data_IF_033282362173
#
_entry.id   IF_033282362173
#
_cell.length_a   1.000
_cell.length_b   1.000
_cell.length_c   1.000
_cell.angle_alpha   90.00
_cell.angle_beta   90.00
_cell.angle_gamma   90.00
#
_symmetry.space_group_name_H-M   'P 1'
#
loop_
_entity.id
_entity.type
_entity.pdbx_description
1 polymer ?
#
# COMPACT_ATOMS: atom_id res chain seq x y z
N UNK A 1 4.16 25.69 11.13
CA UNK A 1 3.81 25.48 10.82
C UNK A 1 4.67 24.77 10.91
N UNK A 2 5.04 24.99 10.82
CA UNK A 2 5.34 25.08 11.12
C UNK A 2 4.81 24.10 10.68
N UNK A 3 6.20 23.84 10.78
CA UNK A 3 5.77 23.29 10.49
C UNK A 3 5.87 23.00 10.18
N UNK A 4 6.04 22.77 11.06
CA UNK A 4 5.98 21.85 9.74
C UNK A 4 6.97 20.46 9.55
N UNK A 5 7.69 20.02 9.29
CA UNK A 5 7.40 18.73 9.05
C UNK A 5 8.03 17.14 9.54
N UNK A 6 8.36 18.20 10.29
CA UNK A 6 9.01 17.06 11.67
C UNK A 6 7.68 16.55 12.60
N UNK A 7 6.74 17.21 12.93
CA UNK A 7 5.71 16.80 13.39
C UNK A 7 4.57 16.17 12.27
N UNK A 8 4.32 16.57 11.30
CA UNK A 8 3.72 15.21 9.98
C UNK A 8 3.66 14.27 10.31
N UNK A 9 4.65 13.47 10.40
CA UNK A 9 4.51 12.04 10.88
C UNK A 9 3.82 11.51 11.90
N UNK A 10 3.56 12.40 12.79
CA UNK A 10 2.73 12.32 13.81
C UNK A 10 1.13 13.02 13.70
N UNK A 11 0.75 13.99 13.03
CA UNK A 11 0.26 14.82 12.71
C UNK A 11 -0.90 14.08 11.64
N UNK A 12 0.13 13.30 10.88
CA UNK A 12 -0.75 12.53 9.75
C UNK A 12 -1.86 11.66 9.90
N UNK A 13 -3.28 12.09 9.36
CA UNK A 13 -4.09 10.70 9.80
C UNK A 13 -3.87 9.68 9.12
N UNK A 14 -4.55 8.58 9.36
CA UNK A 14 -4.69 7.80 8.56
C UNK A 14 -5.01 7.55 7.23
N UNK A 15 -5.92 8.71 6.76
CA UNK A 15 -6.76 8.97 5.62
C UNK A 15 -5.20 9.47 4.46
N UNK A 16 -4.60 10.26 4.71
CA UNK A 16 -3.07 10.83 4.74
C UNK A 16 -2.34 9.89 4.02
N UNK A 17 -2.28 8.69 5.25
CA UNK A 17 -1.11 8.02 5.00
C UNK A 17 -1.45 6.59 3.75
N UNK A 18 -3.42 6.46 3.90
CA UNK A 18 -3.65 5.33 2.99
C UNK A 18 -3.52 6.34 1.43
N UNK A 19 -3.55 7.79 1.14
CA UNK A 19 -3.59 8.45 0.00
C UNK A 19 -1.66 7.90 -0.09
N UNK A 20 -1.07 8.51 0.61
CA UNK A 20 0.30 8.61 0.18
C UNK A 20 0.88 7.41 -0.29
N UNK A 21 0.50 6.31 0.00
CA UNK A 21 0.51 4.37 -0.17
C UNK A 21 0.25 4.53 -1.20
N UNK A 22 -0.96 4.92 -2.06
CA UNK A 22 -2.05 4.46 -2.80
C UNK A 22 -0.96 4.94 -4.10
N UNK A 23 -0.97 6.55 -3.81
CA UNK A 23 -0.04 7.29 -4.52
C UNK A 23 1.56 6.70 -5.04
N UNK A 24 1.99 6.29 -4.16
CA UNK A 24 3.54 5.49 -3.78
C UNK A 24 3.17 3.81 -4.27
N UNK A 25 2.12 3.34 -4.37
CA UNK A 25 2.31 2.06 -5.04
C UNK A 25 2.24 2.64 -6.16
N UNK A 26 1.31 3.17 -7.07
CA UNK A 26 1.19 3.28 -8.38
C UNK A 26 2.59 4.17 -9.15
N UNK A 27 3.74 4.65 -8.35
CA UNK A 27 4.53 4.83 -9.02
C UNK A 27 6.01 3.71 -9.04
N UNK A 28 5.70 2.56 -7.99
CA UNK A 28 6.24 1.23 -7.99
C UNK A 28 5.70 0.38 -9.30
N UNK A 29 4.36 0.42 -9.24
CA UNK A 29 3.69 -0.57 -9.80
C UNK A 29 2.82 0.32 -11.00
N UNK A 30 3.12 0.69 -11.62
CA UNK A 30 2.34 2.07 -12.70
C UNK A 30 0.82 0.86 -13.07
N UNK A 31 -0.33 1.61 -12.86
CA UNK A 31 -1.70 0.65 -13.32
C UNK A 31 -1.84 1.08 -14.50
N UNK A 32 -1.71 -0.46 -15.44
CA UNK A 32 -2.09 -0.43 -16.45
C UNK A 32 -3.68 -0.48 -17.21
N UNK A 33 -4.19 -0.55 -16.68
CA UNK A 33 -5.79 -0.29 -16.71
C UNK A 33 -6.91 -0.09 -15.86
N UNK A 34 -8.08 -0.09 -15.71
CA UNK A 34 -8.84 0.50 -14.48
C UNK A 34 -8.98 -0.54 -13.60
N UNK A 35 -8.61 -1.91 -14.35
CA UNK A 35 -8.77 -3.07 -13.16
C UNK A 35 -7.59 -2.46 -12.19
N UNK A 36 -6.40 -2.39 -12.67
CA UNK A 36 -5.55 -2.61 -11.73
C UNK A 36 -5.70 -1.23 -10.59
N UNK A 37 -5.93 -0.04 -10.82
CA UNK A 37 -6.51 0.45 -10.37
C UNK A 37 -7.23 0.43 -9.24
N UNK A 38 -8.63 -0.35 -9.66
CA UNK A 38 -9.63 -0.12 -8.70
C UNK A 38 -8.69 -1.51 -7.85
N UNK A 39 -7.73 -2.72 -7.94
CA UNK A 39 -7.53 -3.58 -7.48
C UNK A 39 -6.66 -2.59 -6.04
N UNK A 40 -5.27 -1.85 -6.80
CA UNK A 40 -4.75 -1.02 -5.66
C UNK A 40 -5.77 0.01 -4.23
N UNK A 41 -6.86 0.07 -5.29
CA UNK A 41 -8.25 0.99 -3.76
C UNK A 41 -8.47 0.02 -3.08
N UNK A 42 -8.79 -1.18 -3.88
CA UNK A 42 -9.31 -1.86 -2.66
C UNK A 42 -8.33 -2.53 -1.68
N UNK A 43 -7.01 -2.86 -2.26
CA UNK A 43 -6.28 -2.98 -1.06
C UNK A 43 -5.65 -2.00 -0.22
N UNK A 44 -5.10 -1.18 -0.74
CA UNK A 44 -5.54 0.40 0.24
C UNK A 44 -6.71 0.37 1.41
N UNK A 45 -7.84 0.28 0.89
CA UNK A 45 -9.00 0.38 2.11
C UNK A 45 -8.84 -0.86 2.79
N UNK A 46 -7.93 -2.00 2.51
CA UNK A 46 -8.38 -3.23 3.30
C UNK A 46 -7.20 -3.18 4.34
N UNK A 47 -5.89 -2.24 3.91
CA UNK A 47 -5.06 -2.45 4.69
C UNK A 47 -5.22 -1.22 6.28
N UNK A 48 -6.08 0.02 5.67
CA UNK A 48 -6.86 0.85 6.16
C UNK A 48 -7.80 0.35 7.46
N UNK A 49 -8.72 -0.43 6.76
CA UNK A 49 -9.77 -1.39 7.93
C UNK A 49 -8.79 -1.82 8.78
N UNK A 50 -7.48 -3.03 8.68
CA UNK A 50 -6.71 -3.43 9.29
C UNK A 50 -6.34 -2.70 10.57
N UNK A 51 -5.85 -1.34 9.97
CA UNK A 51 -5.26 -1.15 10.94
C UNK A 51 -6.16 -0.11 12.00
N UNK A 52 -7.69 -0.17 11.66
CA UNK A 52 -8.50 0.58 12.22
C UNK A 52 -9.13 -0.45 13.34
N UNK A 53 -9.05 -2.31 12.80
CA UNK A 53 -9.62 -3.20 13.62
C UNK A 53 -8.53 -3.47 14.86
N UNK A 54 -6.98 -2.87 14.57
CA UNK A 54 -6.22 -3.42 15.21
C UNK A 54 -5.38 -4.38 14.89
N UNK A 55 -5.46 -5.02 13.69
CA UNK A 55 -4.98 -6.29 12.95
C UNK A 55 -3.44 -6.16 12.59
N UNK A 56 -3.60 -4.12 12.18
CA UNK A 56 -1.68 -4.02 11.57
C UNK A 56 -1.82 -2.82 12.25
N UNK A 57 -0.20 -2.62 12.70
CA UNK A 57 0.36 -1.57 12.91
C UNK A 57 0.36 -0.30 12.02
N UNK A 58 -0.10 0.64 11.71
CA UNK A 58 0.07 1.77 10.79
C UNK A 58 1.05 2.43 10.60
N UNK A 59 1.97 2.68 11.78
CA UNK A 59 3.37 2.88 11.24
C UNK A 59 4.31 1.59 10.39
N UNK A 60 3.69 0.27 10.42
CA UNK A 60 4.60 -0.70 9.93
C UNK A 60 4.54 -1.12 8.83
N UNK A 61 2.97 -1.34 8.68
CA UNK A 61 1.88 -2.11 7.86
C UNK A 61 2.37 -1.49 6.30
N UNK A 62 2.00 -0.08 6.35
CA UNK A 62 2.25 0.58 4.58
C UNK A 62 3.93 0.19 4.19
N UNK A 63 4.97 0.67 5.13
CA UNK A 63 6.06 0.37 4.82
C UNK A 63 6.44 -0.98 4.37
N UNK A 64 5.77 -1.95 4.54
CA UNK A 64 6.06 -3.33 4.46
C UNK A 64 5.33 -3.92 3.61
N UNK A 65 4.14 -3.26 3.07
CA UNK A 65 3.58 -3.68 1.98
C UNK A 65 4.24 -3.27 0.28
N UNK A 66 4.84 -1.57 0.53
CA UNK A 66 5.70 -0.99 -0.45
C UNK A 66 6.84 -1.81 -0.34
N UNK A 67 7.70 -2.60 0.53
CA UNK A 67 8.52 -3.65 0.41
C UNK A 67 8.53 -5.02 -0.59
N UNK A 68 6.87 -5.08 -0.50
CA UNK A 68 6.65 -6.29 -1.37
C UNK A 68 6.30 -5.49 -2.89
N UNK A 69 5.91 -4.56 -2.51
CA UNK A 69 5.32 -3.87 -3.90
C UNK A 69 6.75 -4.08 -4.91
N UNK A 70 7.62 -3.25 -4.40
CA UNK A 70 9.44 -3.21 -4.87
C UNK A 70 9.92 -4.27 -5.41
N UNK A 71 9.31 -5.92 -4.52
CA UNK A 71 9.95 -6.65 -4.64
C UNK A 71 9.27 -7.61 -5.97
N UNK A 72 7.75 -7.01 -5.92
CA UNK A 72 7.24 -7.54 -7.29
C UNK A 72 7.27 -6.73 -8.78
N UNK A 73 7.84 -5.51 -8.02
CA UNK A 73 8.44 -4.96 -9.30
C UNK A 73 9.58 -5.21 -10.31
N UNK A 74 10.33 -6.44 -9.77
CA UNK A 74 11.26 -6.84 -10.40
C UNK A 74 11.30 -6.99 -11.85
N UNK A 75 12.39 -6.76 -12.49
CA UNK A 75 12.65 -6.75 -14.09
C UNK A 75 11.58 -7.95 -14.64
N UNK A 76 12.00 -9.16 -14.31
CA UNK A 76 11.62 -10.53 -14.29
C UNK A 76 10.04 -10.55 -14.36
N UNK A 77 8.97 -9.67 -13.57
CA UNK A 77 7.78 -10.00 -13.42
C UNK A 77 7.52 -9.46 -14.92
N UNK A 78 6.56 -10.35 -15.34
CA UNK A 78 5.45 -10.16 -16.87
C UNK A 78 4.17 -9.08 -15.81
N UNK A 79 3.36 -9.27 -14.81
CA UNK A 79 2.55 -8.41 -14.38
C UNK A 79 2.69 -8.62 -12.80
N UNK A 80 3.50 -7.63 -12.59
CA UNK A 80 4.34 -7.34 -11.40
C UNK A 80 2.47 -6.96 -10.34
N UNK A 81 1.45 -5.91 -10.85
CA UNK A 81 0.24 -6.27 -10.17
C UNK A 81 -0.27 -7.36 -9.46
N UNK A 82 -0.11 -8.08 -10.03
CA UNK A 82 -0.49 -10.15 -10.21
C UNK A 82 0.32 -10.85 -8.65
N UNK A 83 1.87 -10.49 -8.84
CA UNK A 83 2.65 -10.64 -8.62
C UNK A 83 2.36 -10.04 -6.95
N UNK A 84 2.19 -8.84 -6.85
CA UNK A 84 2.14 -8.03 -5.62
C UNK A 84 0.90 -8.47 -4.63
N UNK A 85 -0.25 -8.45 -5.88
CA UNK A 85 -1.48 -9.22 -5.26
C UNK A 85 -1.11 -10.87 -4.03
N UNK A 86 -0.37 -11.53 -5.20
CA UNK A 86 -0.06 -12.64 -4.94
C UNK A 86 0.97 -12.76 -3.25
N UNK A 87 1.66 -11.64 -3.07
CA UNK A 87 2.34 -11.78 -2.05
C UNK A 87 1.51 -11.46 -0.93
N UNK A 88 0.42 -10.43 -1.25
CA UNK A 88 0.10 -10.18 -0.14
C UNK A 88 -1.42 -11.01 0.17
N UNK A 89 -1.88 -11.71 -0.75
CA UNK A 89 -2.20 -13.39 0.24
C UNK A 89 -1.77 -14.33 1.04
N UNK A 90 -0.49 -14.40 0.22
CA UNK A 90 0.57 -15.45 0.71
C UNK A 90 1.11 -14.61 2.63
N UNK A 91 1.60 -13.50 2.35
CA UNK A 91 2.02 -12.99 3.63
C UNK A 91 0.62 -12.24 4.68
N UNK A 92 -0.08 -11.90 4.21
CA UNK A 92 -0.76 -11.02 4.78
C UNK A 92 -2.45 -12.05 5.05
N UNK A 93 -2.67 -12.37 4.37
CA UNK A 93 -3.86 -13.08 4.31
C UNK A 93 -4.59 -12.45 3.85
N UNK A 94 -4.41 -11.34 2.24
CA UNK A 94 -5.38 -10.59 2.15
C UNK A 94 -6.09 -11.21 0.98
N UNK A 95 -7.71 -11.28 1.18
CA UNK A 95 -8.88 -11.92 0.15
C UNK A 95 -9.27 -10.81 -0.57
N UNK A 96 -9.78 -10.92 -1.56
CA UNK A 96 -10.02 -9.80 -2.54
C UNK A 96 -11.60 -9.74 -2.43
#
# INVERSE_FOLDING_TARGET
MREQGINLTEAVSLEDKQFAFDRTLKIIIPPKNQSDRTSFRRISSWLVQGCLDGRFDENIIFRRVIDFALEASCPQSRNPAAVFTSILKKELGYKK
#
